data_IF_759533589795
#
_entry.id   IF_759533589795
#
_cell.length_a   1.000
_cell.length_b   1.000
_cell.length_c   1.000
_cell.angle_alpha   90.00
_cell.angle_beta   90.00
_cell.angle_gamma   90.00
#
_symmetry.space_group_name_H-M   'P 1'
#
loop_
_entity.id
_entity.type
_entity.pdbx_description
1 polymer ?
#
# COMPACT_ATOMS: atom_id res chain seq x y z
N UNK A 1 3.98 23.35 -11.21
CA UNK A 1 5.03 22.61 -11.20
C UNK A 1 6.29 23.98 -11.36
N UNK A 2 7.31 24.05 -10.23
CA UNK A 2 8.80 24.22 -10.12
C UNK A 2 9.48 24.06 -9.82
N UNK A 3 10.40 23.54 -11.06
CA UNK A 3 11.83 23.02 -10.59
C UNK A 3 11.37 21.41 -10.39
N UNK A 4 12.41 20.62 -9.63
CA UNK A 4 12.50 19.23 -9.65
C UNK A 4 11.51 19.36 -7.92
N UNK A 5 10.25 19.34 -7.29
CA UNK A 5 9.26 19.33 -6.59
C UNK A 5 7.97 18.80 -6.69
N UNK A 6 7.21 17.48 -6.32
CA UNK A 6 5.93 17.54 -6.80
C UNK A 6 5.03 17.86 -5.49
N UNK A 7 4.19 18.02 -5.15
CA UNK A 7 2.91 18.85 -4.20
C UNK A 7 1.56 18.17 -4.94
N UNK A 8 1.31 17.26 -3.44
CA UNK A 8 0.62 16.60 -2.82
C UNK A 8 -0.58 17.57 -2.35
N UNK A 9 -1.49 17.94 -2.49
CA UNK A 9 -2.52 18.90 -2.18
C UNK A 9 -3.46 18.04 -1.27
N UNK A 10 -4.13 17.95 0.18
CA UNK A 10 -4.49 17.28 0.61
C UNK A 10 -6.23 17.71 0.78
N UNK A 11 -7.19 16.88 -0.01
CA UNK A 11 -8.59 16.94 0.00
C UNK A 11 -9.33 18.07 1.05
N UNK A 12 -10.76 18.08 1.30
CA UNK A 12 -11.48 18.52 2.20
C UNK A 12 -11.54 18.28 3.09
N UNK A 13 -10.94 18.77 4.38
CA UNK A 13 -11.27 17.84 5.78
C UNK A 13 -10.13 17.00 6.37
N UNK A 14 -8.88 17.10 5.62
CA UNK A 14 -7.73 16.54 5.74
C UNK A 14 -7.13 17.95 6.65
N UNK A 15 -6.39 17.44 7.78
CA UNK A 15 -6.34 18.09 8.97
C UNK A 15 -4.38 18.21 8.69
N UNK A 16 -3.81 19.30 9.21
CA UNK A 16 -2.54 19.65 9.45
C UNK A 16 -2.12 17.95 10.53
N UNK A 17 -2.48 17.62 11.33
CA UNK A 17 -1.86 16.66 11.53
C UNK A 17 -1.94 15.25 10.81
N UNK A 18 -2.86 15.27 9.72
CA UNK A 18 -2.58 14.15 8.24
C UNK A 18 -1.20 14.35 7.74
N UNK A 19 -1.77 15.85 7.12
CA UNK A 19 -0.62 15.85 6.34
C UNK A 19 1.08 15.94 7.02
N UNK A 20 1.04 16.00 8.35
CA UNK A 20 2.36 16.02 9.15
C UNK A 20 2.94 14.41 9.53
N UNK A 21 1.69 14.03 9.40
CA UNK A 21 1.88 12.10 9.51
C UNK A 21 2.26 11.46 8.25
N UNK A 22 1.74 11.56 7.65
CA UNK A 22 2.37 11.26 6.29
C UNK A 22 4.03 12.05 5.88
N UNK A 23 4.29 13.47 6.00
CA UNK A 23 5.56 13.57 6.13
C UNK A 23 6.28 12.93 7.16
N UNK A 24 5.74 13.25 8.34
CA UNK A 24 6.64 11.72 9.06
C UNK A 24 6.95 10.44 9.08
N UNK A 25 5.99 9.90 8.36
CA UNK A 25 6.26 8.45 7.70
C UNK A 25 7.34 8.49 6.48
N UNK A 26 7.14 9.22 5.68
CA UNK A 26 7.93 9.16 4.61
C UNK A 26 9.39 9.79 4.85
N UNK A 27 9.85 10.61 6.30
CA UNK A 27 10.71 11.20 6.31
C UNK A 27 11.43 9.93 7.01
N UNK A 28 11.20 8.94 7.91
CA UNK A 28 10.79 7.57 8.61
C UNK A 28 11.97 7.04 7.41
N UNK A 29 11.18 6.70 6.59
CA UNK A 29 11.56 5.62 5.97
C UNK A 29 12.50 5.71 4.94
N UNK A 30 12.33 7.26 4.44
CA UNK A 30 14.58 7.75 3.80
C UNK A 30 15.24 7.45 4.43
N UNK A 31 15.37 7.33 6.03
CA UNK A 31 16.30 6.64 7.07
C UNK A 31 15.95 5.28 6.80
N UNK A 32 15.82 4.62 5.82
CA UNK A 32 15.53 3.13 6.17
C UNK A 32 16.48 2.38 4.43
N UNK A 33 17.12 3.53 3.69
CA UNK A 33 17.66 3.27 2.81
C UNK A 33 16.79 2.91 1.66
N UNK A 34 15.62 2.76 1.52
CA UNK A 34 14.94 2.62 0.52
C UNK A 34 14.68 4.22 -0.19
N UNK A 35 14.98 3.63 -1.82
CA UNK A 35 14.54 5.12 -2.73
C UNK A 35 12.90 5.18 -2.46
N UNK A 36 12.93 6.63 -1.55
CA UNK A 36 11.70 7.55 -1.81
C UNK A 36 11.70 9.04 -2.22
N UNK A 37 11.14 9.64 -2.75
CA UNK A 37 10.97 11.06 -2.49
C UNK A 37 11.31 12.12 -1.60
N UNK A 38 12.24 12.65 -1.23
CA UNK A 38 12.92 13.48 0.29
C UNK A 38 11.66 13.79 0.52
N UNK A 39 11.16 14.31 1.80
CA UNK A 39 10.46 15.51 2.25
C UNK A 39 11.22 16.63 2.07
N UNK A 40 10.43 17.62 1.70
CA UNK A 40 11.17 18.90 1.32
C UNK A 40 10.13 19.97 2.55
N UNK A 41 8.95 19.97 2.38
CA UNK A 41 8.02 21.28 3.06
C UNK A 41 6.71 20.18 3.30
N UNK A 42 5.92 20.56 4.42
CA UNK A 42 4.43 21.11 4.35
C UNK A 42 3.82 22.31 4.93
N UNK A 43 3.66 22.71 3.37
CA UNK A 43 2.52 23.76 3.52
C UNK A 43 1.16 23.90 3.09
N UNK A 44 0.68 25.14 2.62
CA UNK A 44 -0.27 25.19 2.80
C UNK A 44 -0.86 26.18 1.32
N UNK A 45 -1.41 25.38 0.09
CA UNK A 45 -1.94 25.80 -0.88
C UNK A 45 -3.64 25.97 -1.36
N UNK A 46 -3.60 27.20 -1.32
CA UNK A 46 -5.22 27.88 -1.51
C UNK A 46 -5.93 26.90 -0.54
N UNK A 47 -5.37 27.19 0.86
CA UNK A 47 -5.72 27.10 1.95
C UNK A 47 -5.82 25.78 2.38
N UNK A 48 -5.81 24.55 1.89
CA UNK A 48 -5.47 23.53 2.05
C UNK A 48 -3.68 22.86 2.00
N UNK A 49 -3.77 21.99 2.91
CA UNK A 49 -2.70 21.44 3.35
C UNK A 49 -2.05 20.74 2.25
N UNK A 50 -0.82 20.66 2.19
CA UNK A 50 0.09 20.21 1.25
C UNK A 50 1.49 19.81 1.56
N UNK A 51 1.59 18.49 0.89
CA UNK A 51 3.22 17.85 1.27
C UNK A 51 3.66 18.10 0.21
N UNK A 52 4.96 18.58 0.01
CA UNK A 52 6.03 18.95 -0.80
C UNK A 52 6.97 17.76 -0.99
N UNK A 53 7.49 16.89 -2.23
CA UNK A 53 8.74 16.69 -1.88
C UNK A 53 9.14 16.82 -3.28
N UNK A 54 10.29 16.25 -3.40
CA UNK A 54 11.65 15.59 -4.45
C UNK A 54 10.57 14.73 -5.61
N UNK A 55 10.66 15.51 -6.97
CA UNK A 55 10.13 14.81 -8.19
C UNK A 55 11.07 13.98 -8.84
N UNK A 56 10.02 12.43 -8.66
CA UNK A 56 11.16 11.50 -9.35
C UNK A 56 10.38 11.19 -10.88
N UNK A 57 11.67 11.94 -11.33
CA UNK A 57 10.78 11.49 -13.56
C UNK A 57 11.06 9.80 -13.44
N UNK A 58 10.14 9.78 -14.11
CA UNK A 58 9.79 8.47 -14.26
C UNK A 58 8.23 8.44 -14.93
N UNK A 59 7.82 6.58 -15.06
CA UNK A 59 6.94 6.50 -14.58
C UNK A 59 6.32 5.65 -13.99
N UNK A 60 4.78 5.37 -13.80
CA UNK A 60 4.29 4.49 -12.76
C UNK A 60 4.65 3.06 -13.39
N UNK A 61 4.52 1.86 -12.68
CA UNK A 61 4.72 0.47 -13.34
C UNK A 61 3.24 0.44 -13.72
N UNK A 62 2.43 0.89 -12.66
CA UNK A 62 0.71 0.39 -13.66
C UNK A 62 0.63 1.01 -15.08
N UNK A 63 1.42 2.87 -15.51
CA UNK A 63 1.12 3.17 -16.64
C UNK A 63 2.51 2.25 -17.79
N UNK A 64 3.02 1.92 -17.36
CA UNK A 64 4.28 0.74 -18.03
C UNK A 64 3.43 -0.48 -18.53
N UNK A 65 2.89 -0.97 -17.65
CA UNK A 65 1.85 -2.39 -17.84
C UNK A 65 0.91 -1.89 -19.05
N UNK A 66 0.26 -0.64 -18.66
CA UNK A 66 -0.58 -0.68 -20.02
C UNK A 66 -0.20 0.25 -21.29
N UNK A 67 0.87 0.67 -21.36
CA UNK A 67 1.70 1.14 -22.61
C UNK A 67 2.25 0.18 -22.93
N UNK A 68 3.26 -0.93 -22.03
CA UNK A 68 4.18 -1.62 -22.59
C UNK A 68 3.57 -3.46 -21.98
N UNK A 69 2.70 -3.63 -22.76
CA UNK A 69 2.39 -5.26 -22.16
C UNK A 69 3.00 -5.81 -22.14
N UNK A 70 3.70 -6.33 -22.98
CA UNK A 70 4.76 -7.53 -23.39
C UNK A 70 5.87 -7.51 -22.22
N UNK A 71 6.49 -6.34 -21.36
CA UNK A 71 6.72 -6.19 -20.31
C UNK A 71 6.20 -6.27 -18.75
N UNK A 72 5.12 -6.91 -19.14
CA UNK A 72 4.34 -7.19 -17.69
C UNK A 72 4.96 -7.78 -16.77
N UNK A 73 5.33 -8.98 -17.11
CA UNK A 73 6.04 -9.92 -16.25
C UNK A 73 7.76 -9.86 -15.64
N UNK A 74 8.21 -8.97 -16.55
CA UNK A 74 9.52 -8.25 -15.66
C UNK A 74 9.06 -7.41 -15.10
N UNK A 75 8.16 -6.30 -14.75
CA UNK A 75 7.56 -5.49 -14.44
C UNK A 75 6.79 -6.31 -13.15
N UNK A 76 5.98 -6.96 -12.77
CA UNK A 76 5.70 -7.35 -11.91
C UNK A 76 6.77 -8.51 -10.85
N UNK A 77 7.87 -8.67 -11.77
CA UNK A 77 8.80 -9.34 -10.95
C UNK A 77 10.07 -8.41 -10.34
N UNK A 78 9.86 -7.27 -10.90
CA UNK A 78 11.02 -6.41 -10.36
C UNK A 78 9.56 -5.66 -8.97
N UNK A 79 8.85 -5.28 -9.35
CA UNK A 79 7.98 -4.94 -8.13
C UNK A 79 8.16 -6.13 -6.82
N UNK A 80 7.56 -7.34 -6.89
CA UNK A 80 8.20 -8.29 -6.13
C UNK A 80 9.10 -8.27 -5.28
N UNK A 81 10.61 -7.56 -6.22
CA UNK A 81 11.89 -7.83 -5.62
C UNK A 81 12.10 -6.40 -4.81
N UNK A 82 11.38 -5.33 -5.16
CA UNK A 82 11.42 -3.99 -4.76
C UNK A 82 10.34 -4.38 -2.95
N UNK A 83 9.20 -5.26 -2.88
CA UNK A 83 8.79 -5.37 -1.39
C UNK A 83 9.67 -6.41 -0.66
N UNK A 84 10.63 -7.36 -1.64
CA UNK A 84 11.42 -8.06 -0.83
C UNK A 84 12.65 -7.21 0.03
N UNK A 85 12.68 -6.09 -0.79
CA UNK A 85 13.91 -4.88 -0.48
C UNK A 85 13.33 -4.76 0.63
N UNK A 86 11.96 -4.18 0.58
CA UNK A 86 11.61 -3.19 1.95
C UNK A 86 11.46 -4.10 3.08
N UNK A 87 10.44 -4.96 3.14
CA UNK A 87 10.72 -5.99 3.86
C UNK A 87 12.08 -6.37 4.62
N UNK A 88 13.16 -6.31 4.16
CA UNK A 88 14.58 -6.99 4.59
C UNK A 88 15.01 -5.49 5.56
N UNK A 89 14.30 -4.45 5.33
CA UNK A 89 14.60 -3.30 6.36
C UNK A 89 13.75 -3.12 7.56
N UNK A 90 14.27 -2.24 8.38
CA UNK A 90 13.90 -2.14 9.53
C UNK A 90 13.69 -0.83 10.40
N UNK A 91 11.89 0.00 10.43
CA UNK A 91 11.64 1.30 10.60
C UNK A 91 10.98 1.52 12.17
N UNK A 92 11.46 1.24 13.25
CA UNK A 92 10.92 0.51 14.28
C UNK A 92 10.19 2.00 14.76
N UNK A 93 10.19 2.97 14.40
CA UNK A 93 9.67 4.04 14.67
C UNK A 93 8.18 4.56 14.01
N UNK A 94 8.03 3.55 12.86
CA UNK A 94 6.26 3.24 12.12
C UNK A 94 5.47 2.99 13.02
N UNK A 95 4.12 3.23 13.05
CA UNK A 95 2.91 2.72 13.56
C UNK A 95 2.95 1.23 13.71
N UNK A 96 2.29 0.47 14.26
CA UNK A 96 1.96 -0.97 14.46
C UNK A 96 0.88 -1.43 13.57
N UNK A 97 1.25 -1.99 12.22
CA UNK A 97 -0.11 -2.17 11.53
C UNK A 97 -0.99 -3.13 12.08
N UNK A 98 -1.64 -3.86 13.18
CA UNK A 98 -2.47 -3.79 13.42
C UNK A 98 -3.45 -3.37 14.17
N UNK A 99 -2.71 -1.69 14.78
CA UNK A 99 -3.55 -0.57 15.24
C UNK A 99 -4.21 0.17 13.73
N UNK A 100 -3.28 0.12 13.08
CA UNK A 100 -3.65 1.09 11.60
C UNK A 100 -4.98 0.30 11.27
N UNK A 101 -4.63 -1.14 11.04
CA UNK A 101 -5.89 -1.82 10.23
C UNK A 101 -6.85 -1.86 11.44
N UNK A 102 -7.03 -1.90 13.14
CA UNK A 102 -7.95 -1.92 13.61
C UNK A 102 -8.63 -0.48 13.54
N UNK A 103 -7.88 0.42 13.28
CA UNK A 103 -8.57 1.97 13.41
C UNK A 103 -9.72 1.84 11.92
N UNK A 104 -8.70 1.46 10.77
CA UNK A 104 -9.60 1.81 9.64
C UNK A 104 -10.69 0.78 9.57
N UNK A 105 -10.82 -0.47 10.09
CA UNK A 105 -11.76 -1.67 10.15
C UNK A 105 -12.74 -0.83 11.01
N UNK A 106 -12.43 0.03 12.12
CA UNK A 106 -14.07 0.26 12.87
C UNK A 106 -14.35 1.71 12.03
N UNK A 107 -13.50 2.09 11.64
CA UNK A 107 -14.53 3.54 10.72
C UNK A 107 -15.25 2.88 9.47
N UNK A 108 -15.00 1.32 9.31
CA UNK A 108 -15.52 0.84 8.33
C UNK A 108 -17.26 0.34 8.17
N UNK A 109 -18.20 0.26 7.07
CA UNK A 109 -19.52 0.42 7.32
C UNK A 109 -19.97 -1.35 6.81
N UNK A 110 -19.73 -2.09 8.42
CA UNK A 110 -19.20 -3.27 8.83
C UNK A 110 -20.60 -3.78 9.75
N UNK A 111 -20.89 -5.30 9.74
CA UNK A 111 -22.00 -5.77 10.53
C UNK A 111 -20.87 -5.45 12.29
N UNK A 112 -21.25 -5.11 12.92
CA UNK A 112 -20.63 -5.20 14.85
C UNK A 112 -19.93 -7.17 14.81
N UNK A 113 -20.83 -7.79 14.31
CA UNK A 113 -20.20 -9.53 14.49
C UNK A 113 -19.09 -9.63 13.18
N UNK A 114 -19.03 -9.06 12.23
CA UNK A 114 -18.16 -8.91 10.80
C UNK A 114 -16.57 -8.14 11.67
N UNK A 115 -16.90 -7.18 12.39
CA UNK A 115 -15.97 -6.21 12.94
C UNK A 115 -15.47 -6.75 14.27
N UNK A 116 -16.00 -7.31 14.90
CA UNK A 116 -15.57 -7.94 16.25
C UNK A 116 -14.35 -9.38 15.68
N UNK A 117 -14.92 -10.41 14.43
CA UNK A 117 -14.55 -11.28 13.95
C UNK A 117 -13.39 -10.99 13.55
N UNK A 118 -13.12 -9.55 12.57
CA UNK A 118 -12.23 -9.60 12.08
C UNK A 118 -10.94 -9.14 13.00
N UNK A 119 -11.02 -8.06 13.83
CA UNK A 119 -10.09 -7.59 15.40
C UNK A 119 -9.53 -9.41 15.86
N UNK A 120 -10.65 -10.29 16.43
CA UNK A 120 -10.10 -11.68 16.78
C UNK A 120 -8.95 -12.28 15.98
N UNK A 121 -9.65 -12.46 14.62
CA UNK A 121 -7.93 -12.59 13.38
C UNK A 121 -6.64 -12.11 13.59
N UNK A 122 -7.08 -10.45 13.53
CA UNK A 122 -6.27 -9.58 13.69
C UNK A 122 -5.55 -9.84 14.80
N UNK A 123 -6.02 -10.30 15.90
CA UNK A 123 -5.15 -10.37 17.11
C UNK A 123 -4.29 -12.07 17.39
N UNK A 124 -5.17 -12.79 16.94
CA UNK A 124 -4.32 -14.13 16.62
C UNK A 124 -3.08 -14.71 15.19
N UNK A 125 -2.95 -13.20 14.85
CA UNK A 125 -1.74 -13.13 13.45
C UNK A 125 -0.62 -13.04 14.93
N UNK A 126 0.17 -13.85 14.46
CA UNK A 126 1.69 -12.83 15.35
C UNK A 126 2.33 -11.87 15.07
N UNK A 127 2.60 -11.35 16.22
CA UNK A 127 3.55 -9.82 15.51
C UNK A 127 4.61 -10.08 14.87
N UNK A 128 4.64 -9.33 14.00
CA UNK A 128 5.91 -9.09 13.71
C UNK A 128 6.40 -7.38 12.65
N UNK A 129 7.48 -7.07 12.09
CA UNK A 129 7.95 -5.75 12.47
C UNK A 129 8.63 -5.59 11.06
N UNK A 130 8.18 -6.08 10.10
CA UNK A 130 8.81 -5.90 8.88
C UNK A 130 8.13 -4.52 8.37
N UNK A 131 8.73 -4.00 7.44
CA UNK A 131 7.87 -2.34 6.96
C UNK A 131 6.85 -2.67 6.12
N UNK A 132 5.82 -2.05 6.16
CA UNK A 132 4.46 -2.51 5.53
C UNK A 132 3.97 -0.87 4.92
N UNK A 133 4.27 -0.73 3.87
CA UNK A 133 3.65 0.13 2.94
C UNK A 133 2.00 0.98 3.18
N UNK A 134 1.18 -0.15 3.27
CA UNK A 134 -0.21 -0.16 3.78
C UNK A 134 -1.04 0.33 2.11
N UNK A 135 -0.38 0.42 1.34
CA UNK A 135 -1.07 0.90 -0.48
C UNK A 135 0.13 0.56 -1.08
N UNK A 136 0.64 -0.66 -0.91
CA UNK A 136 1.71 -1.33 -1.95
C UNK A 136 0.83 -1.78 -3.51
N UNK A 137 1.25 -0.77 -4.31
CA UNK A 137 0.73 -1.16 -6.01
C UNK A 137 1.32 -0.43 -7.03
N UNK A 138 1.37 -1.01 -8.21
CA UNK A 138 1.66 -0.27 -9.25
C UNK A 138 2.17 0.72 -9.59
N UNK A 139 0.62 1.62 -8.78
CA UNK A 139 0.57 3.02 -8.92
C UNK A 139 1.72 3.97 -8.38
N UNK A 140 1.99 3.27 -7.42
CA UNK A 140 2.82 3.81 -6.20
C UNK A 140 4.36 3.47 -6.40
N UNK A 141 4.45 3.11 -7.40
CA UNK A 141 5.57 2.47 -7.83
C UNK A 141 6.60 3.17 -9.47
N UNK A 142 7.30 3.75 -9.12
CA UNK A 142 8.05 4.80 -10.65
C UNK A 142 9.44 3.82 -10.68
N UNK A 143 9.41 3.72 -11.93
CA UNK A 143 10.40 3.24 -12.79
C UNK A 143 10.90 4.62 -13.62
N UNK A 144 12.32 5.07 -12.98
CA UNK A 144 13.05 6.30 -13.44
C UNK A 144 14.16 5.80 -14.62
N UNK A 145 14.24 6.57 -15.22
CA UNK A 145 15.27 6.75 -16.57
C UNK A 145 16.68 5.93 -16.47
N UNK A 146 17.11 5.72 -15.43
CA UNK A 146 18.31 5.14 -14.51
C UNK A 146 17.93 3.68 -14.01
N UNK A 147 16.82 3.23 -14.67
CA UNK A 147 16.46 1.74 -14.13
C UNK A 147 16.14 1.86 -12.76
N UNK A 148 16.06 2.98 -12.08
CA UNK A 148 15.90 2.73 -10.55
C UNK A 148 14.32 2.77 -9.96
N UNK A 149 13.91 2.13 -8.97
CA UNK A 149 12.46 1.88 -8.27
C UNK A 149 12.27 2.78 -7.41
N UNK A 150 11.65 3.90 -7.34
CA UNK A 150 11.49 4.53 -6.10
C UNK A 150 9.47 4.39 -5.30
N UNK A 151 9.30 4.25 -4.34
CA UNK A 151 8.17 4.10 -3.95
C UNK A 151 7.54 5.28 -3.06
N UNK A 152 6.29 5.45 -3.67
CA UNK A 152 5.42 6.71 -3.29
C UNK A 152 4.71 6.42 -2.23
N UNK A 153 4.07 7.25 -1.74
CA UNK A 153 2.32 7.39 -1.11
C UNK A 153 2.94 6.63 0.41
N UNK A 154 3.39 7.19 1.03
CA UNK A 154 3.84 6.36 2.78
C UNK A 154 2.40 6.88 3.81
N UNK A 155 1.30 7.42 3.25
CA UNK A 155 0.30 7.67 4.09
C UNK A 155 -0.22 6.32 5.10
N UNK A 156 -0.07 5.58 4.67
CA UNK A 156 -0.67 3.50 5.53
C UNK A 156 0.68 3.34 6.40
N UNK A 157 2.08 4.04 5.90
CA UNK A 157 3.11 3.08 7.00
C UNK A 157 3.14 2.81 7.64
N UNK A 158 3.32 1.19 7.93
CA UNK A 158 3.18 1.01 9.28
C UNK A 158 4.20 -0.20 9.66
N UNK A 159 4.56 -1.25 10.55
CA UNK A 159 5.49 -1.95 10.89
C UNK A 159 4.68 -3.11 10.96
N UNK A 160 4.62 -4.32 10.52
CA UNK A 160 3.75 -5.41 10.67
C UNK A 160 4.52 -6.78 9.92
N UNK A 161 3.17 -7.58 9.54
CA UNK A 161 3.33 -8.47 8.73
C UNK A 161 3.18 -8.71 7.44
N UNK A 162 4.16 -8.34 6.46
CA UNK A 162 4.60 -8.29 5.30
C UNK A 162 3.32 -9.13 4.27
N UNK A 163 2.74 -10.31 4.77
CA UNK A 163 1.66 -10.61 3.73
C UNK A 163 0.35 -9.63 3.70
N UNK A 164 0.36 -8.86 4.57
CA UNK A 164 -0.64 -7.61 4.36
C UNK A 164 -0.61 -6.84 2.88
N UNK A 165 0.38 -6.33 2.93
CA UNK A 165 0.65 -5.69 1.77
C UNK A 165 0.74 -6.26 0.82
N UNK A 166 1.21 -7.60 0.90
CA UNK A 166 0.93 -8.88 -0.29
C UNK A 166 -0.46 -8.77 -1.15
N UNK A 167 -1.15 -8.85 -0.12
CA UNK A 167 -2.58 -9.28 -0.14
C UNK A 167 -3.27 -7.89 -0.60
N UNK A 168 -2.65 -6.59 0.00
CA UNK A 168 -3.37 -5.33 -0.44
C UNK A 168 -2.54 -5.18 -2.10
N UNK A 169 -1.48 -5.66 -2.87
CA UNK A 169 -1.30 -5.72 -4.45
C UNK A 169 -2.03 -6.49 -4.82
N UNK A 170 -2.61 -7.69 -4.59
CA UNK A 170 -3.47 -8.12 -5.08
C UNK A 170 -4.42 -8.07 -4.72
N UNK A 171 -5.35 -7.33 -4.22
CA UNK A 171 -6.61 -7.11 -3.98
C UNK A 171 -6.75 -5.63 -4.95
N UNK A 172 -5.36 -4.77 -5.43
CA UNK A 172 -5.39 -3.61 -6.35
C UNK A 172 -5.65 -4.33 -7.85
N UNK A 173 -4.99 -5.24 -8.15
CA UNK A 173 -5.17 -5.96 -9.45
C UNK A 173 -6.12 -6.32 -10.07
N UNK A 174 -6.70 -7.16 -8.69
CA UNK A 174 -8.18 -7.62 -8.58
C UNK A 174 -9.08 -6.58 -9.33
N UNK A 175 -9.10 -5.44 -8.35
CA UNK A 175 -10.04 -4.25 -8.47
C UNK A 175 -9.77 -3.22 -10.04
N UNK A 176 -8.46 -3.59 -10.33
CA UNK A 176 -8.31 -3.29 -11.51
C UNK A 176 -8.80 -3.86 -13.07
N UNK A 177 -9.55 -5.24 -12.65
CA UNK A 177 -9.81 -6.46 -13.50
C UNK A 177 -8.81 -7.52 -13.98
N UNK A 178 -7.53 -7.25 -13.43
CA UNK A 178 -6.43 -8.18 -13.58
C UNK A 178 -6.22 -9.39 -12.77
N UNK A 179 -7.15 -10.25 -12.86
CA UNK A 179 -6.92 -11.19 -12.22
C UNK A 179 -5.80 -12.36 -12.68
N UNK A 180 -4.73 -12.25 -13.92
CA UNK A 180 -3.50 -12.94 -14.02
C UNK A 180 -2.75 -12.57 -13.54
N UNK A 181 -2.58 -11.27 -13.49
CA UNK A 181 -1.36 -9.82 -12.85
C UNK A 181 -1.53 -10.42 -11.36
N UNK A 182 -2.98 -10.27 -10.57
CA UNK A 182 -2.91 -10.56 -9.35
C UNK A 182 -2.51 -11.41 -8.95
N UNK A 183 -2.66 -12.68 -9.63
CA UNK A 183 -2.55 -14.44 -9.00
C UNK A 183 -0.73 -14.54 -9.24
N UNK A 184 -0.33 -13.59 -10.17
CA UNK A 184 1.47 -14.08 -11.05
C UNK A 184 2.15 -13.32 -9.99
N UNK A 185 1.34 -12.11 -9.49
CA UNK A 185 2.43 -11.21 -8.56
C UNK A 185 2.60 -12.36 -7.19
N UNK A 186 1.00 -12.42 -6.79
CA UNK A 186 1.37 -13.66 -5.47
C UNK A 186 2.57 -14.62 -5.54
N UNK A 187 2.20 -15.38 -6.68
CA UNK A 187 3.55 -16.14 -7.00
C UNK A 187 4.76 -15.97 -7.37
N UNK A 188 5.50 -14.87 -7.40
CA UNK A 188 6.64 -14.10 -7.81
C UNK A 188 6.98 -13.91 -6.08
N UNK A 189 5.92 -13.23 -5.14
CA UNK A 189 5.98 -12.91 -4.24
C UNK A 189 6.16 -14.15 -2.95
N UNK A 190 5.92 -14.79 -3.19
CA UNK A 190 5.78 -16.12 -2.45
C UNK A 190 6.84 -16.95 -2.74
N UNK A 191 7.85 -17.18 -4.10
CA UNK A 191 8.91 -17.85 -4.74
C UNK A 191 9.81 -16.74 -4.10
N UNK A 192 10.34 -15.49 -4.22
CA UNK A 192 10.87 -14.68 -3.77
C UNK A 192 10.97 -14.82 -1.82
N UNK A 193 10.40 -14.65 -1.44
CA UNK A 193 10.47 -14.89 0.23
C UNK A 193 9.88 -16.10 0.88
N UNK A 194 9.55 -17.35 0.20
CA UNK A 194 9.10 -18.69 0.82
C UNK A 194 8.28 -18.54 1.38
N UNK A 195 7.11 -17.31 1.70
CA UNK A 195 5.62 -17.43 2.20
C UNK A 195 4.71 -18.04 1.81
N UNK A 196 4.34 -18.97 2.28
CA UNK A 196 3.05 -19.89 1.64
C UNK A 196 2.03 -19.22 1.29
N UNK A 197 1.56 -19.25 0.34
CA UNK A 197 -0.28 -18.52 0.00
C UNK A 197 -1.18 -18.20 1.06
N UNK A 198 -1.41 -18.79 1.55
CA UNK A 198 -2.49 -19.35 2.75
C UNK A 198 -1.77 -18.53 3.55
N UNK A 199 -0.79 -18.41 3.90
CA UNK A 199 -0.66 -16.80 4.58
C UNK A 199 -1.04 -15.78 4.14
N UNK A 200 -1.06 -15.16 3.08
CA UNK A 200 -1.51 -14.28 2.41
C UNK A 200 -3.27 -14.21 2.51
N UNK A 201 -3.62 -15.36 2.26
CA UNK A 201 -5.01 -15.55 2.24
C UNK A 201 -5.68 -15.32 3.41
N UNK A 202 -5.20 -15.21 4.31
CA UNK A 202 -5.70 -14.59 5.82
C UNK A 202 -6.12 -13.50 5.82
N UNK A 203 -5.59 -12.38 5.23
CA UNK A 203 -5.04 -10.76 5.26
C UNK A 203 -6.18 -10.07 4.26
N UNK A 204 -6.33 -11.10 3.15
CA UNK A 204 -6.92 -10.52 2.35
C UNK A 204 -8.53 -10.16 2.81
N UNK A 205 -9.19 -10.35 3.64
CA UNK A 205 -10.54 -10.24 4.73
C UNK A 205 -10.34 -9.36 5.32
N UNK A 206 -8.97 -8.87 5.99
CA UNK A 206 -9.15 -8.22 6.70
C UNK A 206 -8.58 -6.76 6.02
N UNK A 207 -7.96 -6.88 5.25
CA UNK A 207 -6.94 -5.52 4.18
C UNK A 207 -8.31 -5.52 2.84
N UNK A 208 -9.45 -6.19 2.95
CA UNK A 208 -10.49 -5.72 2.30
C UNK A 208 -11.40 -4.45 2.88
N UNK A 209 -11.60 -5.36 4.26
CA UNK A 209 -12.10 -4.45 5.34
C UNK A 209 -11.63 -3.04 5.79
N UNK A 210 -10.59 -3.14 5.65
CA UNK A 210 -9.69 -1.79 5.93
C UNK A 210 -9.92 -0.97 5.04
N UNK A 211 -9.59 -1.32 4.08
CA UNK A 211 -9.72 -0.39 2.26
C UNK A 211 -11.24 0.01 1.99
N UNK A 212 -12.19 -0.73 2.73
CA UNK A 212 -13.55 -0.50 2.68
C UNK A 212 -14.57 0.66 2.98
N UNK A 213 -13.27 1.20 3.97
CA UNK A 213 -13.60 2.32 4.70
C UNK A 213 -13.82 3.42 3.77
N UNK A 214 -12.63 3.63 2.78
CA UNK A 214 -11.77 4.66 1.89
C UNK A 214 -12.92 4.32 0.60
N UNK A 215 -13.14 3.22 -0.28
CA UNK A 215 -13.61 3.22 -1.54
C UNK A 215 -14.59 4.10 -1.70
N UNK A 216 -14.88 3.63 -3.22
CA UNK A 216 -15.91 4.21 -3.78
C UNK A 216 -17.04 3.15 -3.57
N UNK A 217 -17.98 3.53 -3.58
CA UNK A 217 -19.19 2.29 -3.91
C UNK A 217 -19.18 1.34 -4.22
N UNK A 218 -19.00 1.39 -5.72
CA UNK A 218 -18.59 0.09 -6.48
C UNK A 218 -17.45 -0.95 -5.99
N UNK A 219 -16.26 -0.53 -5.73
CA UNK A 219 -15.00 -0.94 -5.07
C UNK A 219 -15.19 -1.41 -3.51
N UNK A 220 -15.91 -0.80 -2.70
CA UNK A 220 -16.85 -1.46 -1.31
C UNK A 220 -17.55 -2.45 -1.76
N UNK A 221 -18.59 -2.26 -2.39
CA UNK A 221 -19.10 -3.53 -3.45
C UNK A 221 -18.86 -5.44 -3.13
N UNK A 222 -17.25 -4.76 -3.72
CA UNK A 222 -16.60 -6.18 -4.02
C UNK A 222 -15.83 -6.69 -3.06
N UNK A 223 -14.88 -5.56 -2.17
CA UNK A 223 -13.95 -5.63 -0.59
C UNK A 223 -15.24 -6.40 0.10
N UNK A 224 -16.30 -6.32 0.02
CA UNK A 224 -17.45 -6.47 1.30
C UNK A 224 -17.28 -8.18 0.71
N UNK A 225 -17.84 -8.72 -0.19
CA UNK A 225 -17.72 -9.94 -0.73
C UNK A 225 -16.53 -10.74 -0.42
N UNK A 226 -15.14 -10.55 -0.40
CA UNK A 226 -14.19 -10.80 0.19
C UNK A 226 -14.03 -11.21 1.60
N UNK A 227 -14.70 -9.69 2.29
CA UNK A 227 -15.19 -10.13 3.86
C UNK A 227 -15.60 -11.17 4.25
N UNK A 228 -17.09 -11.05 3.58
CA UNK A 228 -18.33 -12.35 3.78
C UNK A 228 -17.65 -13.46 3.34
N UNK A 229 -15.94 -14.38 2.80
CA UNK A 229 -15.80 -15.40 2.47
C UNK A 229 -16.37 -15.80 1.16
N UNK A 230 -17.29 -14.54 0.09
CA UNK A 230 -17.94 -15.09 -0.68
C UNK A 230 -16.62 -15.20 -2.27
N UNK A 231 -16.31 -16.27 -2.95
CA UNK A 231 -15.73 -16.67 -3.74
C UNK A 231 -15.90 -15.77 -4.75
N UNK A 232 -14.86 -15.55 -5.46
CA UNK A 232 -14.85 -14.30 -6.40
C UNK A 232 -14.17 -14.87 -7.54
N UNK A 233 -14.81 -15.38 -8.67
CA UNK A 233 -14.84 -15.94 -9.91
C UNK A 233 -14.83 -14.44 -11.20
#
# INVERSE_FOLDING_TARGET
RGGNQCVKVFGDGFTKADALGEALNQARVEECGLHVPKVLEVSQVDGKWALVTEYVEGKTLERLIAEEPGRKEELLERMAELQVEMISKSCPLLSRLREELESRIARADLPATTRCDLFFRLQEIPAEYQICHGDFNPSNIVLTRDDELYLLDWSHASQGNAAADAANAWLWFRLAGDAQGADRYLELFCQKTGMEPAVIQKWIPIVAAARSAEGGERERTFLLKLVNGEDYE
#
